data_IF_871971012453
#
_entry.id   IF_871971012453
#
_cell.length_a   1.000
_cell.length_b   1.000
_cell.length_c   1.000
_cell.angle_alpha   90.00
_cell.angle_beta   90.00
_cell.angle_gamma   90.00
#
_symmetry.space_group_name_H-M   'P 1'
#
loop_
_entity.id
_entity.type
_entity.pdbx_description
1 polymer ?
#
# COMPACT_ATOMS: atom_id res chain seq x y z
N UNK A 1 -35.90 41.17 -68.43
CA UNK A 1 -35.45 40.18 -67.77
C UNK A 1 -35.85 40.59 -66.17
N UNK A 2 -36.41 40.53 -65.98
CA UNK A 2 -37.03 39.49 -64.55
C UNK A 2 -36.37 40.10 -63.39
N UNK A 3 -37.40 40.33 -62.40
CA UNK A 3 -38.63 40.13 -61.54
C UNK A 3 -37.81 38.93 -60.76
N UNK A 4 -37.84 38.94 -59.18
CA UNK A 4 -38.83 39.06 -57.81
C UNK A 4 -38.70 38.96 -57.18
N UNK A 5 -39.29 40.28 -55.91
CA UNK A 5 -39.79 39.96 -54.65
C UNK A 5 -40.07 38.92 -54.26
N UNK A 6 -40.45 38.96 -52.84
CA UNK A 6 -41.01 37.68 -52.11
C UNK A 6 -39.89 36.98 -51.14
N UNK A 7 -40.15 36.59 -49.70
CA UNK A 7 -40.85 36.57 -48.95
C UNK A 7 -40.81 37.01 -47.80
N UNK A 8 -41.55 37.71 -47.04
CA UNK A 8 -41.26 37.56 -45.51
C UNK A 8 -41.82 36.49 -45.04
N UNK A 9 -41.11 35.51 -43.87
CA UNK A 9 -41.74 34.62 -43.52
C UNK A 9 -41.03 34.17 -41.76
N UNK A 10 -41.61 35.30 -40.93
CA UNK A 10 -42.09 34.59 -39.46
C UNK A 10 -41.46 33.87 -38.62
N UNK A 11 -40.60 34.39 -37.65
CA UNK A 11 -40.50 34.10 -36.31
C UNK A 11 -40.21 32.55 -35.81
N UNK A 12 -39.34 31.91 -35.29
CA UNK A 12 -39.56 30.85 -34.46
C UNK A 12 -38.17 31.00 -33.20
N UNK A 13 -38.72 32.05 -32.06
CA UNK A 13 -37.58 31.74 -30.94
C UNK A 13 -37.37 29.76 -30.86
N UNK A 14 -35.79 30.14 -30.86
CA UNK A 14 -35.46 28.42 -30.09
C UNK A 14 -34.32 28.50 -29.50
N UNK A 15 -34.19 28.50 -28.35
CA UNK A 15 -33.41 28.45 -27.29
C UNK A 15 -32.02 27.52 -27.82
N UNK A 16 -30.95 28.31 -28.10
CA UNK A 16 -29.58 27.80 -28.10
C UNK A 16 -29.02 27.54 -27.00
N UNK A 17 -29.48 26.48 -26.24
CA UNK A 17 -28.71 25.44 -24.93
C UNK A 17 -27.14 26.15 -24.65
N UNK A 18 -27.20 26.56 -23.57
CA UNK A 18 -26.47 26.66 -22.07
C UNK A 18 -26.03 25.26 -21.95
N UNK A 19 -24.93 24.63 -22.09
CA UNK A 19 -24.16 23.63 -22.15
C UNK A 19 -23.27 24.43 -21.03
N UNK A 20 -23.22 24.60 -20.13
CA UNK A 20 -22.45 24.83 -18.90
C UNK A 20 -21.79 23.61 -18.60
N UNK A 21 -20.24 23.65 -18.70
CA UNK A 21 -19.49 22.65 -18.70
C UNK A 21 -19.71 21.79 -16.99
N UNK A 22 -20.52 20.59 -17.18
CA UNK A 22 -19.73 19.28 -15.79
C UNK A 22 -18.18 19.15 -15.91
N UNK A 23 -17.67 20.09 -15.25
CA UNK A 23 -16.06 19.26 -14.68
C UNK A 23 -16.71 18.93 -13.81
N UNK A 24 -16.84 17.22 -14.23
CA UNK A 24 -16.64 16.33 -13.10
C UNK A 24 -15.43 16.38 -12.12
N UNK A 25 -15.46 16.81 -10.99
CA UNK A 25 -14.05 16.31 -10.16
C UNK A 25 -14.24 14.94 -9.83
N UNK A 26 -13.37 14.33 -10.87
CA UNK A 26 -12.62 12.95 -10.23
C UNK A 26 -11.79 13.09 -9.05
N UNK A 27 -12.48 12.75 -7.79
CA UNK A 27 -11.55 12.30 -6.80
C UNK A 27 -10.71 11.00 -7.07
N UNK A 28 -9.64 11.31 -7.27
CA UNK A 28 -8.51 10.37 -7.42
C UNK A 28 -8.38 9.69 -6.60
N UNK A 29 -8.93 8.44 -6.00
CA UNK A 29 -9.00 7.26 -4.89
C UNK A 29 -7.61 7.06 -5.12
N UNK A 30 -6.94 7.98 -4.18
CA UNK A 30 -5.12 6.91 -3.89
C UNK A 30 -5.56 5.94 -3.57
N UNK A 31 -5.07 4.46 -4.39
CA UNK A 31 -5.06 3.53 -4.30
C UNK A 31 -4.03 3.43 -2.97
N UNK A 32 -5.07 1.84 -2.08
CA UNK A 32 -4.25 2.47 -0.73
C UNK A 32 -2.91 1.69 -0.20
N UNK A 33 -1.36 1.84 -0.08
CA UNK A 33 -0.41 1.58 0.16
C UNK A 33 -0.57 0.13 0.60
N UNK A 34 0.36 -0.75 -0.39
CA UNK A 34 0.66 -2.25 -0.28
C UNK A 34 2.02 -2.83 0.15
N UNK A 35 1.92 -3.78 0.77
CA UNK A 35 4.02 -4.27 0.58
C UNK A 35 3.84 -4.50 -0.43
N UNK A 36 3.50 -4.41 -1.67
CA UNK A 36 3.86 -4.29 -2.93
C UNK A 36 4.80 -3.35 -3.98
N UNK A 37 4.46 -2.11 -3.00
CA UNK A 37 5.00 -0.59 -3.49
C UNK A 37 6.49 -0.41 -3.23
N UNK A 38 7.24 -1.34 -2.38
CA UNK A 38 8.69 -0.90 -2.15
C UNK A 38 8.78 -0.44 -0.94
N UNK A 39 8.38 -1.28 0.04
CA UNK A 39 7.46 -0.33 1.19
C UNK A 39 8.47 -0.27 2.44
N UNK A 40 10.06 -1.17 2.27
CA UNK A 40 11.12 -0.89 3.36
C UNK A 40 12.70 -1.23 2.39
N UNK A 41 13.54 -0.34 3.15
CA UNK A 41 14.66 -0.47 2.21
C UNK A 41 15.80 -1.57 2.06
N UNK A 42 16.40 -1.86 1.30
CA UNK A 42 17.75 -2.89 1.70
C UNK A 42 18.37 -3.26 2.84
N UNK A 43 18.59 -2.05 2.82
CA UNK A 43 19.47 -1.44 4.59
C UNK A 43 18.66 -2.29 6.00
N UNK A 44 17.25 -2.49 5.62
CA UNK A 44 16.77 -3.53 6.99
C UNK A 44 16.13 -4.43 6.36
N UNK A 45 16.22 -5.00 5.27
CA UNK A 45 16.32 -6.66 4.86
C UNK A 45 18.16 -6.78 5.07
N UNK A 46 19.11 -6.36 4.88
CA UNK A 46 20.61 -6.75 5.55
C UNK A 46 20.40 -6.47 6.52
N UNK A 47 20.05 -6.19 7.59
CA UNK A 47 20.07 -5.87 9.03
C UNK A 47 18.66 -6.80 9.90
N UNK A 48 17.82 -7.29 9.19
CA UNK A 48 16.64 -7.94 9.28
C UNK A 48 17.25 -9.63 9.23
N UNK A 49 18.03 -9.96 8.29
CA UNK A 49 18.90 -10.99 8.42
C UNK A 49 19.69 -11.32 9.31
N UNK A 50 20.30 -10.66 9.84
CA UNK A 50 21.12 -10.86 11.04
C UNK A 50 20.22 -11.04 12.41
N UNK A 51 18.98 -10.39 12.58
CA UNK A 51 17.91 -10.93 13.21
C UNK A 51 16.89 -12.43 13.55
N UNK A 52 16.96 -12.37 11.74
CA UNK A 52 16.50 -13.60 11.74
C UNK A 52 16.77 -14.57 11.79
N UNK A 53 18.60 -14.66 12.12
CA UNK A 53 19.16 -15.87 12.14
C UNK A 53 19.71 -15.75 13.13
N UNK A 54 19.52 -14.88 14.23
CA UNK A 54 19.94 -15.31 15.48
C UNK A 54 18.90 -15.46 16.35
N UNK A 55 17.65 -15.21 15.93
CA UNK A 55 16.43 -14.65 16.88
C UNK A 55 14.98 -15.58 16.52
N UNK A 56 14.88 -15.88 15.16
CA UNK A 56 13.31 -16.21 14.76
C UNK A 56 14.01 -18.06 13.52
N UNK A 57 14.95 -18.17 13.11
CA UNK A 57 14.67 -18.93 12.42
C UNK A 57 15.27 -20.41 13.25
N UNK A 58 15.24 -20.83 14.16
CA UNK A 58 15.66 -21.48 15.20
C UNK A 58 14.19 -21.91 15.27
N UNK A 59 13.02 -21.78 15.45
CA UNK A 59 11.83 -21.44 15.40
C UNK A 59 10.75 -21.55 13.93
N UNK A 60 10.95 -20.58 13.34
CA UNK A 60 11.00 -20.14 12.35
C UNK A 60 11.30 -20.27 10.92
N UNK A 61 10.88 -21.32 9.54
CA UNK A 61 11.47 -20.78 8.63
C UNK A 61 10.63 -20.03 7.81
N UNK A 62 11.42 -19.98 6.80
CA UNK A 62 10.33 -18.71 5.38
C UNK A 62 9.14 -19.34 4.69
N UNK A 63 8.97 -20.24 4.64
CA UNK A 63 7.67 -21.15 4.55
C UNK A 63 6.96 -20.70 5.53
N UNK A 64 6.90 -21.19 6.94
CA UNK A 64 6.13 -20.28 8.34
C UNK A 64 5.65 -18.81 7.96
N UNK A 65 6.41 -18.19 7.73
CA UNK A 65 6.66 -16.56 7.03
C UNK A 65 5.81 -16.41 5.56
N UNK A 66 5.75 -17.43 4.70
CA UNK A 66 4.66 -17.26 3.82
C UNK A 66 3.37 -17.45 4.25
N UNK A 67 3.22 -18.70 5.07
CA UNK A 67 1.88 -18.82 5.44
C UNK A 67 0.95 -17.79 6.44
N UNK A 68 2.18 -17.20 6.83
CA UNK A 68 1.60 -15.68 7.98
C UNK A 68 0.90 -14.83 7.03
N UNK A 69 2.00 -14.94 5.99
CA UNK A 69 1.16 -13.37 4.98
C UNK A 69 0.02 -14.02 4.20
N UNK A 70 -0.30 -14.66 3.78
CA UNK A 70 -1.46 -15.34 3.63
C UNK A 70 -2.33 -14.62 4.95
N UNK A 71 -2.56 -15.10 5.87
CA UNK A 71 -3.41 -15.30 6.84
C UNK A 71 -3.25 -14.07 7.40
N UNK A 72 -2.69 -12.50 7.27
CA UNK A 72 -2.62 -11.72 7.43
C UNK A 72 -3.16 -10.45 5.82
N UNK A 73 -3.58 -11.40 5.00
CA UNK A 73 -4.28 -10.64 3.71
C UNK A 73 -4.84 -9.32 4.24
N UNK A 74 -4.84 -8.02 3.58
CA UNK A 74 -5.96 -6.88 4.04
C UNK A 74 -5.65 -6.66 5.14
N UNK A 75 -4.35 -6.76 6.02
CA UNK A 75 -4.23 -6.52 7.51
C UNK A 75 -3.30 -5.23 7.06
N UNK A 76 -3.17 -4.21 8.10
CA UNK A 76 -1.57 -3.26 8.26
C UNK A 76 -0.56 -4.09 9.07
N UNK A 77 0.84 -3.76 7.96
CA UNK A 77 1.69 -4.29 8.48
C UNK A 77 2.24 -3.98 10.06
N UNK A 78 1.86 -2.85 10.95
CA UNK A 78 1.74 -2.64 12.12
C UNK A 78 1.12 -3.83 12.91
N UNK A 79 0.26 -4.21 12.64
CA UNK A 79 -0.39 -5.07 13.61
C UNK A 79 0.46 -6.66 13.39
N UNK A 80 0.84 -6.95 12.60
CA UNK A 80 1.64 -8.39 12.07
C UNK A 80 3.11 -7.66 12.97
N UNK A 81 3.76 -6.63 13.16
CA UNK A 81 4.72 -6.16 13.83
C UNK A 81 4.45 -6.26 15.40
N UNK A 82 3.11 -5.50 15.64
CA UNK A 82 2.74 -5.36 17.33
C UNK A 82 2.46 -6.78 17.97
N UNK A 83 2.03 -7.92 16.94
CA UNK A 83 1.91 -9.22 17.17
C UNK A 83 3.69 -9.92 17.39
N UNK A 84 4.65 -9.74 16.61
CA UNK A 84 5.89 -9.88 16.53
C UNK A 84 6.17 -9.47 17.86
N UNK A 85 6.34 -8.14 18.07
CA UNK A 85 7.01 -7.81 19.40
C UNK A 85 6.51 -8.60 20.54
N UNK A 86 4.46 -8.10 20.85
CA UNK A 86 4.47 -8.94 21.68
C UNK A 86 4.16 -10.28 22.18
N UNK A 87 4.69 -11.14 21.28
CA UNK A 87 4.85 -12.37 21.39
C UNK A 87 6.11 -13.55 21.16
N UNK A 88 6.74 -12.27 20.48
CA UNK A 88 8.14 -13.21 19.70
C UNK A 88 9.41 -12.53 21.06
N UNK A 89 10.91 -12.97 20.85
CA UNK A 89 10.87 -14.29 21.23
C UNK A 89 9.97 -15.16 22.21
N UNK A 90 9.59 -16.55 22.03
CA UNK A 90 8.85 -17.23 22.52
C UNK A 90 8.88 -17.19 23.82
N UNK A 91 10.13 -17.16 24.41
CA UNK A 91 10.58 -17.31 25.34
C UNK A 91 10.93 -15.97 26.19
N UNK A 92 10.61 -15.13 25.60
CA UNK A 92 11.41 -13.86 26.36
C UNK A 92 10.85 -12.81 25.77
N UNK A 93 9.13 -12.27 25.70
CA UNK A 93 8.48 -11.26 24.13
C UNK A 93 8.88 -10.22 24.46
N UNK A 94 9.37 -9.04 23.70
CA UNK A 94 9.58 -7.85 23.94
C UNK A 94 10.77 -7.98 24.01
N UNK A 95 11.90 -8.46 24.02
CA UNK A 95 13.49 -8.41 24.46
C UNK A 95 14.14 -7.73 23.13
N UNK A 96 13.71 -7.66 22.23
CA UNK A 96 14.61 -6.97 20.94
C UNK A 96 14.38 -5.57 21.43
N UNK A 97 14.86 -5.15 20.61
CA UNK A 97 15.10 -3.93 20.29
C UNK A 97 13.47 -3.57 19.23
N UNK A 98 13.27 -2.15 19.27
CA UNK A 98 11.99 -1.80 18.20
C UNK A 98 12.25 -1.87 16.48
N UNK A 99 13.76 -1.58 16.33
CA UNK A 99 14.56 -1.51 15.05
C UNK A 99 14.79 -3.26 14.61
N UNK A 100 15.47 -3.57 15.40
CA UNK A 100 15.47 -5.36 14.70
C UNK A 100 13.82 -5.86 15.14
N UNK A 101 12.88 -5.62 15.25
CA UNK A 101 11.41 -6.07 15.10
C UNK A 101 11.20 -5.52 13.58
N UNK A 102 11.58 -4.47 13.43
CA UNK A 102 11.18 -3.61 12.06
C UNK A 102 11.95 -3.98 10.53
N UNK A 103 13.23 -4.37 10.88
CA UNK A 103 14.09 -4.78 10.35
C UNK A 103 14.16 -6.45 9.62
N UNK A 104 13.19 -7.03 10.92
CA UNK A 104 12.97 -8.69 10.77
C UNK A 104 11.96 -8.66 10.16
N UNK A 105 10.93 -7.83 10.02
CA UNK A 105 9.76 -7.72 9.37
C UNK A 105 10.19 -7.44 7.69
N UNK A 106 11.00 -6.21 7.38
CA UNK A 106 11.73 -5.94 6.34
C UNK A 106 12.22 -6.97 5.45
N UNK A 107 12.91 -7.79 6.15
CA UNK A 107 13.71 -9.05 5.39
C UNK A 107 12.74 -10.43 5.00
N UNK A 108 11.50 -10.44 6.11
CA UNK A 108 11.12 -11.53 5.75
C UNK A 108 9.70 -11.13 4.78
N UNK A 109 9.94 -9.70 4.52
CA UNK A 109 8.73 -9.43 3.07
C UNK A 109 9.55 -9.71 1.75
N UNK A 110 11.09 -9.12 1.95
CA UNK A 110 11.92 -9.21 1.02
C UNK A 110 12.54 -10.84 0.39
N UNK A 111 11.93 -11.88 1.31
CA UNK A 111 12.45 -13.16 1.13
C UNK A 111 11.08 -14.07 0.27
N UNK A 112 10.01 -12.98 0.84
CA UNK A 112 8.22 -13.35 0.11
C UNK A 112 8.65 -13.09 -0.90
N UNK A 113 9.46 -11.82 -1.56
CA UNK A 113 9.04 -11.67 -2.70
C UNK A 113 8.76 -9.96 -3.20
N UNK A 114 8.15 -9.49 -2.05
CA UNK A 114 8.04 -8.30 -2.23
C UNK A 114 9.43 -7.24 -2.54
N UNK A 115 9.05 -6.47 -3.30
CA UNK A 115 10.44 -5.40 -3.65
C UNK A 115 10.62 -4.38 -2.42
N UNK A 116 12.33 -4.27 -2.84
CA UNK A 116 13.01 -3.00 -1.77
C UNK A 116 12.43 -2.00 -2.75
N UNK A 117 12.54 -0.93 -1.62
CA UNK A 117 12.29 0.99 -2.30
C UNK A 117 12.87 2.04 -1.36
N UNK A 118 12.78 2.99 -0.95
CA UNK A 118 13.86 3.87 -0.77
C UNK A 118 12.91 4.72 0.64
N UNK A 119 11.59 3.69 0.86
CA UNK A 119 10.61 4.67 2.32
C UNK A 119 11.42 3.49 3.07
N UNK A 120 11.37 3.55 4.39
CA UNK A 120 11.71 2.81 5.21
C UNK A 120 10.67 2.44 5.75
N UNK A 121 9.90 1.07 6.05
CA UNK A 121 9.05 0.89 7.39
C UNK A 121 9.30 1.60 8.62
N UNK A 122 8.40 1.94 9.36
CA UNK A 122 8.55 2.78 10.04
C UNK A 122 7.09 2.36 11.22
N UNK A 123 7.28 1.79 12.26
CA UNK A 123 5.93 1.34 13.25
C UNK A 123 5.00 2.54 13.89
N UNK A 124 6.32 3.93 14.02
CA UNK A 124 5.09 5.57 14.31
C UNK A 124 4.92 6.49 13.68
N UNK A 125 5.31 5.64 12.20
CA UNK A 125 5.16 6.60 10.40
C UNK A 125 3.95 6.03 10.06
N UNK A 126 4.55 4.65 9.17
CA UNK A 126 3.72 4.51 7.88
C UNK A 126 2.62 3.21 7.83
N UNK A 127 3.72 1.88 9.13
CA UNK A 127 3.15 1.03 9.04
C UNK A 127 1.20 0.79 9.42
N UNK A 128 0.96 1.45 9.54
CA UNK A 128 -0.69 1.55 10.02
C UNK A 128 -1.23 1.46 8.70
N UNK A 129 -0.53 2.20 7.11
CA UNK A 129 -1.31 2.74 6.27
C UNK A 129 -0.93 1.62 5.52
N UNK A 130 -0.06 1.04 5.45
CA UNK A 130 0.41 -0.12 4.66
C UNK A 130 -0.44 -1.31 4.78
N UNK A 131 -0.96 -1.71 3.58
CA UNK A 131 -1.69 -3.52 4.18
C UNK A 131 -1.00 -4.59 3.34
N UNK A 132 -0.69 -5.63 3.99
CA UNK A 132 -0.10 -6.82 3.48
C UNK A 132 -0.93 -7.46 2.66
N UNK A 133 -0.46 -8.27 1.57
CA UNK A 133 -1.50 -8.80 0.35
C UNK A 133 -0.36 -10.09 -0.05
N UNK A 134 -1.49 -10.78 0.12
CA UNK A 134 -0.79 -12.47 -0.37
C UNK A 134 0.31 -12.29 -1.11
N UNK A 135 2.12 -13.24 -1.17
CA UNK A 135 2.38 -13.81 -1.67
C UNK A 135 2.30 -14.42 -3.12
#
# INVERSE_FOLDING_TARGET
MSLSIHVAATRAFSAALLVAGLISSQAVLAEARTIKDGVFTQAQVDAGKATYDTSCKTCHDMRFYRDALKSWDGQPVLWMWETILGTMPADNPGSLMLEEYTDVVAYILSENGFPAGETALDPDGNMSDISIVAP
#
